data_IF_627268048879
#
_entry.id   IF_627268048879
#
_cell.length_a   1.000
_cell.length_b   1.000
_cell.length_c   1.000
_cell.angle_alpha   90.00
_cell.angle_beta   90.00
_cell.angle_gamma   90.00
#
_symmetry.space_group_name_H-M   'P 1'
#
loop_
_entity.id
_entity.type
_entity.pdbx_description
1 polymer ?
#
# COMPACT_ATOMS: atom_id res chain seq x y z
N UNK A 1 -12.82 -14.92 -9.78
CA UNK A 1 -12.49 -13.25 -9.63
C UNK A 1 -13.71 -13.11 -10.30
N UNK A 2 -14.41 -12.18 -9.79
CA UNK A 2 -15.89 -11.31 -10.27
C UNK A 2 -14.78 -9.91 -10.86
N UNK A 3 -15.09 -9.61 -12.06
CA UNK A 3 -14.67 -8.11 -12.74
C UNK A 3 -15.60 -7.61 -12.85
N UNK A 4 -15.83 -6.20 -12.93
CA UNK A 4 -16.92 -5.40 -13.19
C UNK A 4 -16.17 -3.89 -13.31
N UNK A 5 -15.95 -3.74 -14.61
CA UNK A 5 -15.20 -2.70 -15.18
C UNK A 5 -13.82 -2.42 -14.46
N UNK A 6 -13.87 -1.41 -13.61
CA UNK A 6 -11.98 -1.27 -13.62
C UNK A 6 -12.24 -2.13 -11.69
N UNK A 7 -13.10 -2.95 -11.27
CA UNK A 7 -13.09 -3.20 -9.75
C UNK A 7 -13.04 -4.90 -9.92
N UNK A 8 -11.60 -5.19 -9.44
CA UNK A 8 -11.91 -6.86 -9.01
C UNK A 8 -12.39 -7.26 -7.98
N UNK A 9 -12.84 -8.41 -7.85
CA UNK A 9 -13.23 -9.01 -6.39
C UNK A 9 -12.73 -10.46 -6.53
N UNK A 10 -12.25 -10.62 -5.68
CA UNK A 10 -11.28 -11.62 -4.98
C UNK A 10 -12.25 -12.70 -4.33
N UNK A 11 -12.27 -13.99 -4.56
CA UNK A 11 -13.17 -15.21 -4.16
C UNK A 11 -13.36 -15.55 -2.60
N UNK A 12 -11.49 -14.91 -1.88
CA UNK A 12 -11.53 -14.80 -0.80
C UNK A 12 -11.70 -13.71 -0.38
N UNK A 13 -12.31 -12.29 -0.90
CA UNK A 13 -13.02 -11.30 0.02
C UNK A 13 -14.23 -11.20 0.09
N UNK A 14 -14.71 -12.32 -0.29
CA UNK A 14 -16.09 -12.82 -0.39
C UNK A 14 -16.37 -14.06 0.74
N UNK A 15 -15.91 -14.60 0.79
CA UNK A 15 -15.77 -15.66 1.74
C UNK A 15 -15.35 -15.05 3.00
N UNK A 16 -14.39 -13.93 3.10
CA UNK A 16 -13.98 -13.17 4.12
C UNK A 16 -15.39 -12.87 4.62
N UNK A 17 -15.79 -11.93 3.70
CA UNK A 17 -16.97 -11.14 4.52
C UNK A 17 -17.80 -12.18 4.77
N UNK A 18 -18.17 -13.38 3.88
CA UNK A 18 -19.34 -14.27 4.53
C UNK A 18 -18.80 -14.80 5.70
N UNK A 19 -17.85 -15.09 6.05
CA UNK A 19 -17.31 -15.64 7.50
C UNK A 19 -17.77 -13.94 8.63
N UNK A 20 -17.51 -13.31 8.01
CA UNK A 20 -17.67 -11.82 9.15
C UNK A 20 -19.23 -11.63 9.56
N UNK A 21 -19.71 -12.00 8.38
CA UNK A 21 -21.41 -12.08 8.41
C UNK A 21 -21.89 -13.00 9.23
N UNK A 22 -21.26 -14.11 9.23
CA UNK A 22 -21.99 -15.52 9.72
C UNK A 22 -21.27 -15.05 11.15
N UNK A 23 -19.92 -14.66 11.77
CA UNK A 23 -20.11 -14.40 13.37
C UNK A 23 -20.32 -13.23 13.48
N UNK A 24 -21.29 -12.09 12.84
CA UNK A 24 -21.69 -10.69 13.68
C UNK A 24 -23.05 -10.73 13.99
N UNK A 25 -22.94 -11.38 15.08
CA UNK A 25 -24.27 -11.69 15.94
C UNK A 25 -25.01 -10.46 16.29
N UNK A 26 -23.64 -9.17 16.31
CA UNK A 26 -25.25 -7.96 16.79
C UNK A 26 -25.16 -6.56 15.45
N UNK A 27 -24.79 -7.25 14.10
CA UNK A 27 -25.17 -6.41 13.04
C UNK A 27 -24.06 -5.31 12.50
N UNK A 28 -23.21 -5.72 13.07
CA UNK A 28 -21.76 -4.43 13.27
C UNK A 28 -21.69 -4.41 12.06
N UNK A 29 -21.01 -5.69 11.41
CA UNK A 29 -20.41 -5.62 9.93
C UNK A 29 -20.85 -4.18 8.87
N UNK A 30 -21.98 -3.79 8.51
CA UNK A 30 -22.09 -2.84 7.84
C UNK A 30 -21.87 -1.68 7.96
N UNK A 31 -21.55 -1.38 9.72
CA UNK A 31 -20.96 0.09 9.93
C UNK A 31 -19.32 -0.28 9.74
N UNK A 32 -19.05 -1.55 9.71
CA UNK A 32 -17.35 -1.59 9.24
C UNK A 32 -17.01 -1.23 7.75
N UNK A 33 -17.82 -2.08 7.28
CA UNK A 33 -17.59 -2.13 5.75
C UNK A 33 -17.83 -0.26 5.21
N UNK A 34 -18.60 0.15 5.80
CA UNK A 34 -19.32 1.69 5.96
C UNK A 34 -18.22 2.30 6.02
N UNK A 35 -17.30 1.95 7.33
CA UNK A 35 -16.23 2.89 7.69
C UNK A 35 -14.52 2.39 7.01
N UNK A 36 -14.69 1.02 6.67
CA UNK A 36 -13.92 0.86 5.31
C UNK A 36 -14.18 1.63 3.98
N UNK A 37 -14.71 1.76 3.42
CA UNK A 37 -15.15 2.50 2.13
C UNK A 37 -14.89 3.66 2.35
N UNK A 38 -15.54 4.58 3.33
CA UNK A 38 -15.30 5.79 3.57
C UNK A 38 -13.43 5.83 3.52
N UNK A 39 -12.87 5.15 4.20
CA UNK A 39 -11.11 4.95 4.10
C UNK A 39 -10.51 4.50 2.91
N UNK A 40 -11.01 3.99 2.02
CA UNK A 40 -11.09 3.66 0.37
C UNK A 40 -11.02 5.13 -0.61
N UNK A 41 -12.44 5.58 0.11
CA UNK A 41 -12.77 6.95 -0.96
C UNK A 41 -11.91 7.86 -0.38
N UNK A 42 -11.50 8.17 0.50
CA UNK A 42 -10.13 9.05 0.78
C UNK A 42 -9.10 9.09 0.45
N UNK A 43 -8.16 7.87 0.31
CA UNK A 43 -7.01 7.04 -0.37
C UNK A 43 -7.68 7.69 -2.45
N UNK A 44 -8.58 7.30 -2.82
CA UNK A 44 -9.23 7.60 -4.27
C UNK A 44 -8.80 9.11 -4.15
N UNK A 45 -9.67 9.70 -3.58
CA UNK A 45 -9.89 11.38 -3.49
C UNK A 45 -8.54 11.54 -3.73
N UNK A 46 -7.25 11.83 -2.54
CA UNK A 46 -6.33 12.01 -2.24
C UNK A 46 -5.36 11.58 -3.64
N UNK A 47 -5.82 10.78 -3.83
CA UNK A 47 -4.65 10.20 -5.37
C UNK A 47 -5.53 10.94 -6.86
N UNK A 48 -6.63 11.61 -7.26
CA UNK A 48 -6.80 11.94 -8.04
C UNK A 48 -6.61 13.73 -8.03
N UNK A 49 -6.62 14.33 -6.40
CA UNK A 49 -6.24 15.53 -6.25
C UNK A 49 -5.02 16.00 -6.79
N UNK A 50 -4.36 14.92 -6.48
CA UNK A 50 -2.46 14.92 -6.29
C UNK A 50 -2.18 14.47 -7.81
N UNK A 51 -3.24 14.46 -9.26
CA UNK A 51 -3.44 14.53 -10.65
C UNK A 51 -3.06 12.94 -11.06
N UNK A 52 -2.67 11.63 -9.92
CA UNK A 52 -2.75 10.46 -10.09
C UNK A 52 -4.27 9.88 -10.67
N UNK A 53 -4.22 8.46 -11.86
CA UNK A 53 -5.44 8.27 -12.07
C UNK A 53 -5.36 6.81 -11.32
N UNK A 54 -6.74 6.39 -10.82
CA UNK A 54 -6.64 4.98 -10.31
C UNK A 54 -7.65 4.03 -11.65
N UNK A 55 -6.11 3.36 -11.88
CA UNK A 55 -6.95 2.29 -13.53
C UNK A 55 -7.69 0.85 -12.68
N UNK A 56 -7.07 0.65 -11.93
CA UNK A 56 -8.06 -0.28 -11.10
C UNK A 56 -7.87 -0.65 -9.77
N UNK A 57 -9.37 -0.80 -8.88
CA UNK A 57 -9.50 -1.49 -7.72
C UNK A 57 -9.35 -2.81 -7.40
N UNK A 58 -8.48 -3.49 -6.78
CA UNK A 58 -8.43 -5.12 -6.26
C UNK A 58 -8.63 -5.08 -4.65
N UNK A 59 -10.18 -5.90 -4.55
CA UNK A 59 -10.49 -6.09 -3.30
C UNK A 59 -10.22 -7.81 -3.09
N UNK A 60 -9.39 -7.96 -1.78
CA UNK A 60 -9.12 -8.86 -1.39
C UNK A 60 -9.02 -9.32 0.25
N UNK A 61 -9.14 -10.54 0.16
CA UNK A 61 -9.00 -11.13 1.93
C UNK A 61 -8.23 -10.00 2.38
N UNK A 62 -6.86 -9.36 2.23
CA UNK A 62 -6.10 -8.71 2.98
C UNK A 62 -6.55 -7.03 2.48
N UNK A 63 -7.46 -6.61 2.11
CA UNK A 63 -7.93 -5.39 1.77
C UNK A 63 -8.03 -5.02 0.49
N UNK A 64 -8.10 -3.58 0.23
CA UNK A 64 -8.68 -2.94 -1.47
C UNK A 64 -7.06 -2.33 -1.60
N UNK A 65 -6.58 -2.84 -3.11
CA UNK A 65 -5.68 -2.18 -3.34
C UNK A 65 -6.31 -1.43 -4.88
N UNK A 66 -5.46 -0.41 -4.81
CA UNK A 66 -5.65 0.63 -6.40
C UNK A 66 -4.51 0.34 -6.95
N UNK A 67 -4.82 0.15 -8.00
CA UNK A 67 -3.42 0.38 -9.11
C UNK A 67 -3.79 1.85 -9.47
N UNK A 68 -2.40 2.67 -9.18
CA UNK A 68 -2.16 4.01 -10.00
C UNK A 68 -1.56 4.10 -11.23
N UNK A 69 -2.16 4.80 -12.30
CA UNK A 69 -1.19 5.14 -12.92
C UNK A 69 -0.69 6.76 -12.92
N UNK A 70 0.50 6.86 -13.42
CA UNK A 70 1.45 8.19 -13.30
C UNK A 70 2.33 7.90 -11.80
N UNK A 71 3.13 8.91 -12.10
CA UNK A 71 4.42 9.13 -10.93
C UNK A 71 4.12 10.29 -9.90
N UNK A 72 3.87 9.94 -8.95
CA UNK A 72 2.97 11.04 -7.84
C UNK A 72 4.46 11.18 -7.40
N UNK A 73 4.97 12.54 -6.53
CA UNK A 73 6.12 12.63 -5.81
C UNK A 73 6.03 12.31 -4.44
N UNK A 74 6.78 12.27 -3.74
CA UNK A 74 6.89 11.77 -2.20
C UNK A 74 6.03 12.67 -1.64
N UNK A 75 5.92 13.95 -1.60
CA UNK A 75 4.73 14.56 -0.99
C UNK A 75 3.57 14.05 -0.98
N UNK A 76 2.87 14.08 -2.51
CA UNK A 76 1.93 13.71 -2.77
C UNK A 76 1.48 12.42 -2.63
N UNK A 77 2.50 11.23 -2.70
CA UNK A 77 2.16 9.93 -1.89
C UNK A 77 1.92 9.99 -0.58
N UNK A 78 2.81 10.80 0.45
CA UNK A 78 1.91 11.31 1.96
C UNK A 78 0.75 11.25 1.88
N UNK A 79 0.75 12.27 0.96
CA UNK A 79 -1.02 12.96 1.45
C UNK A 79 -1.75 11.68 0.92
N UNK A 80 -1.58 11.15 -0.30
CA UNK A 80 -2.39 10.45 -0.75
C UNK A 80 -2.62 9.05 0.71
N UNK A 81 -1.40 8.76 1.22
CA UNK A 81 -1.29 7.42 2.40
C UNK A 81 -2.10 8.14 3.74
N UNK A 82 -2.07 9.35 4.16
CA UNK A 82 -2.56 10.21 5.25
C UNK A 82 -4.10 10.09 4.87
N UNK A 83 -4.62 10.58 3.98
CA UNK A 83 -5.85 10.74 3.23
C UNK A 83 -6.95 9.96 3.85
N UNK A 84 -6.77 8.18 3.65
CA UNK A 84 -7.41 7.42 4.48
C UNK A 84 -8.00 7.16 6.05
N UNK A 85 -6.58 7.17 6.66
CA UNK A 85 -6.56 7.45 8.19
C UNK A 85 -7.79 8.79 8.70
N UNK A 86 -7.14 9.96 7.83
CA UNK A 86 -7.68 11.37 8.18
C UNK A 86 -9.24 11.05 7.76
N UNK A 87 -9.44 10.46 6.95
CA UNK A 87 -11.12 10.21 6.82
C UNK A 87 -12.00 9.83 7.70
N UNK A 88 -11.10 8.56 8.42
CA UNK A 88 -11.97 7.64 9.10
C UNK A 88 -11.47 8.71 10.64
N UNK A 89 -10.44 9.30 10.84
CA UNK A 89 -10.18 10.13 12.15
C UNK A 89 -11.36 11.33 12.03
N UNK A 90 -11.53 11.66 11.21
CA UNK A 90 -12.88 12.97 11.18
C UNK A 90 -13.68 12.67 11.66
N UNK A 91 -14.56 11.05 10.43
CA UNK A 91 -15.93 10.81 10.83
C UNK A 91 -16.21 10.28 12.22
N UNK A 92 -14.66 9.39 13.09
CA UNK A 92 -15.23 8.90 13.92
C UNK A 92 -14.97 10.21 15.16
N UNK A 93 -14.63 11.18 14.93
CA UNK A 93 -14.76 12.53 15.71
C UNK A 93 -16.41 12.92 15.27
N UNK A 94 -16.47 13.20 14.30
CA UNK A 94 -18.05 13.84 13.97
C UNK A 94 -19.17 13.07 14.37
N UNK A 95 -19.05 11.31 14.29
CA UNK A 95 -20.26 10.20 14.76
C UNK A 95 -19.94 10.41 16.21
N UNK A 96 -18.83 10.60 17.08
CA UNK A 96 -18.92 10.74 18.47
C UNK A 96 -19.33 11.77 19.00
N UNK A 97 -19.29 13.26 18.41
CA UNK A 97 -20.29 14.34 18.61
C UNK A 97 -21.82 14.30 18.33
N UNK A 98 -22.05 13.24 17.42
CA UNK A 98 -23.40 12.70 17.27
C UNK A 98 -24.16 11.78 18.21
N UNK A 99 -23.73 11.06 18.84
CA UNK A 99 -23.86 10.29 19.55
C UNK A 99 -23.54 8.73 19.19
N UNK A 100 -23.63 8.56 17.87
CA UNK A 100 -22.80 7.05 17.44
C UNK A 100 -21.70 6.29 17.37
N UNK A 101 -21.20 6.28 18.86
CA UNK A 101 -20.53 5.67 19.30
C UNK A 101 -20.02 4.39 19.11
N UNK A 102 -20.61 3.46 18.62
CA UNK A 102 -19.86 2.01 18.08
C UNK A 102 -19.34 2.81 16.55
N UNK A 103 -20.42 3.38 15.82
CA UNK A 103 -19.57 4.00 14.37
C UNK A 103 -18.09 4.63 14.63
N UNK A 104 -18.31 5.77 15.62
CA UNK A 104 -17.30 6.27 16.06
C UNK A 104 -16.40 5.22 16.14
N UNK A 105 -16.16 4.73 17.46
CA UNK A 105 -14.96 3.93 17.78
C UNK A 105 -14.42 2.81 17.00
N UNK A 106 -15.35 2.09 15.83
CA UNK A 106 -14.97 1.60 14.33
C UNK A 106 -14.14 2.59 13.64
N UNK A 107 -14.49 3.46 13.01
CA UNK A 107 -13.68 4.71 12.78
C UNK A 107 -12.17 5.12 13.31
N UNK A 108 -12.28 5.16 14.51
CA UNK A 108 -11.02 5.83 15.31
C UNK A 108 -10.02 4.42 15.07
N UNK A 109 -10.68 3.04 15.90
CA UNK A 109 -9.76 2.19 15.72
C UNK A 109 -9.25 1.60 13.84
N UNK A 110 -10.16 1.50 13.35
CA UNK A 110 -9.31 1.61 11.72
C UNK A 110 -8.85 3.04 11.52
N UNK A 111 -8.56 3.77 11.26
CA UNK A 111 -8.25 5.07 11.41
C UNK A 111 -6.67 4.66 12.02
N UNK A 112 -6.44 4.88 13.61
CA UNK A 112 -5.33 4.20 14.17
C UNK A 112 -4.45 3.27 14.25
N UNK A 113 -5.08 2.00 13.44
CA UNK A 113 -4.70 0.84 13.33
C UNK A 113 -3.84 1.27 12.05
N UNK A 114 -5.06 1.72 10.71
CA UNK A 114 -4.04 2.29 9.63
C UNK A 114 -2.49 2.88 9.72
N UNK A 115 -2.42 3.51 11.00
CA UNK A 115 -1.17 4.83 11.09
C UNK A 115 -0.18 3.61 11.25
N UNK A 116 -0.53 2.32 11.84
CA UNK A 116 0.73 1.61 12.86
C UNK A 116 1.87 1.48 11.36
N UNK A 117 3.23 1.64 12.17
CA UNK A 117 4.31 2.07 11.18
C UNK A 117 4.81 0.19 10.48
N UNK A 118 3.83 -0.45 9.86
CA UNK A 118 3.75 -1.96 9.28
C UNK A 118 3.69 -1.71 7.92
N UNK A 119 4.30 -2.28 6.84
CA UNK A 119 4.12 -2.20 5.83
C UNK A 119 3.38 -2.24 4.46
N UNK A 120 2.60 -3.06 5.49
CA UNK A 120 1.01 -3.53 4.54
C UNK A 120 0.16 -2.57 4.62
N UNK A 121 0.42 -1.37 5.71
CA UNK A 121 -0.78 -0.54 6.08
C UNK A 121 -0.12 0.92 5.68
N UNK A 122 -0.98 2.60 6.01
CA UNK A 122 -0.42 3.04 5.37
C UNK A 122 0.49 4.09 6.27
N UNK A 123 0.15 4.00 7.71
CA UNK A 123 1.33 4.15 8.56
C UNK A 123 3.13 3.62 7.84
N UNK A 124 2.98 2.21 7.41
CA UNK A 124 4.57 1.85 6.96
C UNK A 124 4.58 2.61 5.12
N UNK A 125 3.64 3.17 4.44
CA UNK A 125 3.63 4.29 3.53
C UNK A 125 4.04 5.53 3.83
N UNK A 126 3.30 5.73 4.66
CA UNK A 126 3.88 7.68 5.43
C UNK A 126 5.37 7.07 5.68
N UNK A 127 5.79 6.12 6.78
CA UNK A 127 6.91 6.42 7.35
C UNK A 127 8.06 5.94 6.15
N UNK A 128 8.12 5.42 4.33
CA UNK A 128 8.70 5.25 3.74
C UNK A 128 8.62 6.61 2.85
N UNK A 129 7.28 7.18 2.90
CA UNK A 129 7.49 8.35 1.96
C UNK A 129 8.72 9.75 2.57
N UNK A 130 8.16 9.54 4.04
CA UNK A 130 9.25 10.54 4.95
C UNK A 130 10.65 9.95 5.29
N UNK A 131 11.18 8.75 5.30
CA UNK A 131 12.52 8.53 4.98
C UNK A 131 12.96 8.88 3.83
N UNK A 132 12.19 8.76 2.67
CA UNK A 132 12.74 8.56 1.56
C UNK A 132 12.95 10.03 0.89
N UNK A 133 12.40 11.09 1.97
CA UNK A 133 12.20 12.52 1.64
C UNK A 133 13.55 13.10 2.25
N UNK A 134 13.71 12.22 3.45
CA UNK A 134 15.13 12.61 4.33
C UNK A 134 16.46 12.23 3.10
N UNK A 135 15.98 11.67 1.83
CA UNK A 135 17.18 11.57 1.02
C UNK A 135 17.95 10.23 1.33
N UNK A 136 17.31 8.88 1.64
CA UNK A 136 18.03 7.59 2.64
C UNK A 136 16.55 6.68 1.38
N UNK A 137 16.35 6.63 0.40
CA UNK A 137 15.33 5.56 -0.41
C UNK A 137 15.50 3.83 0.38
N UNK A 138 16.89 3.67 0.08
CA UNK A 138 17.35 2.40 0.34
C UNK A 138 16.84 2.22 1.89
N UNK A 139 17.31 2.99 2.94
CA UNK A 139 17.42 3.03 4.59
C UNK A 139 15.96 3.09 4.60
N UNK A 140 14.98 3.33 4.00
CA UNK A 140 13.45 3.41 4.53
C UNK A 140 12.89 1.90 4.10
N UNK A 141 13.55 1.21 3.32
CA UNK A 141 13.06 -0.32 3.31
C UNK A 141 13.41 -1.05 4.50
N UNK A 142 14.50 -0.82 5.09
CA UNK A 142 15.28 -1.80 6.25
C UNK A 142 15.03 -1.33 7.40
N UNK A 143 14.64 -0.30 7.38
CA UNK A 143 14.10 0.14 8.83
C UNK A 143 12.69 -0.62 9.11
N UNK A 144 11.60 -0.13 7.86
CA UNK A 144 10.50 -0.58 7.57
C UNK A 144 10.52 -2.31 7.76
N UNK A 145 11.51 -3.14 7.86
CA UNK A 145 11.32 -4.69 7.69
C UNK A 145 11.93 -4.84 9.04
N UNK A 146 12.37 -3.94 9.65
CA UNK A 146 13.10 -4.38 10.87
C UNK A 146 12.19 -3.66 11.96
N UNK A 147 11.20 -2.84 11.62
CA UNK A 147 9.71 -2.70 12.51
C UNK A 147 8.68 -3.93 11.95
N UNK A 148 8.27 -4.11 10.72
CA UNK A 148 7.63 -4.98 10.75
C UNK A 148 8.12 -6.32 11.17
N UNK A 149 9.57 -6.45 11.36
CA UNK A 149 9.43 -7.94 12.40
C UNK A 149 9.91 -8.07 13.94
N UNK A 150 10.21 -6.59 14.48
CA UNK A 150 9.97 -6.50 15.80
C UNK A 150 8.27 -6.78 16.36
N UNK A 151 7.69 -6.28 15.67
CA UNK A 151 5.98 -5.86 16.16
C UNK A 151 5.43 -7.15 15.59
N UNK A 152 6.19 -8.12 14.47
CA UNK A 152 5.80 -9.10 14.13
C UNK A 152 5.90 -10.34 15.90
N UNK A 153 7.11 -9.76 16.06
CA UNK A 153 7.90 -10.74 17.30
C UNK A 153 7.01 -10.51 18.61
N UNK A 154 6.54 -9.05 18.65
CA UNK A 154 6.08 -8.88 20.17
C UNK A 154 4.78 -9.51 19.69
N UNK A 155 3.91 -9.37 18.67
CA UNK A 155 2.72 -10.33 18.53
C UNK A 155 2.27 -11.16 18.93
N UNK A 156 3.70 -12.28 18.17
CA UNK A 156 3.89 -13.74 18.66
C UNK A 156 4.10 -14.25 19.79
N UNK A 157 5.14 -13.49 20.76
CA UNK A 157 5.08 -13.25 22.32
C UNK A 157 4.03 -13.06 23.39
N UNK A 158 3.37 -12.53 22.70
CA UNK A 158 2.11 -11.66 23.65
C UNK A 158 1.51 -12.73 22.91
N UNK A 159 0.77 -12.84 22.10
CA UNK A 159 0.27 -13.93 21.63
C UNK A 159 0.17 -15.71 22.26
N UNK A 160 1.55 -15.86 22.25
CA UNK A 160 1.80 -16.99 22.35
C UNK A 160 1.28 -17.34 24.46
N UNK A 161 2.09 -15.58 24.95
CA UNK A 161 1.33 -16.10 26.33
C UNK A 161 -0.24 -16.06 26.57
N UNK A 162 -1.09 -15.34 26.07
CA UNK A 162 -2.40 -15.21 25.84
C UNK A 162 -3.21 -16.42 25.81
N UNK A 163 -2.07 -17.52 24.28
CA UNK A 163 -3.01 -18.12 24.20
C UNK A 163 -2.62 -19.53 25.60
N UNK A 164 -1.75 -19.62 26.49
CA UNK A 164 -1.20 -20.28 27.46
C UNK A 164 -2.11 -19.97 28.52
N UNK A 165 -2.84 -19.30 28.40
CA UNK A 165 -3.98 -18.58 29.48
C UNK A 165 -4.96 -18.85 28.82
N UNK A 166 -5.29 -19.31 28.48
CA UNK A 166 -6.66 -19.99 27.94
C UNK A 166 -7.48 -19.19 26.79
N UNK A 167 -6.62 -17.79 26.17
CA UNK A 167 -7.15 -16.50 25.71
C UNK A 167 -6.78 -16.90 24.03
N UNK A 168 -7.42 -16.06 22.77
CA UNK A 168 -7.31 -16.31 20.90
C UNK A 168 -6.40 -16.28 20.78
N UNK A 169 -6.11 -17.49 19.76
CA UNK A 169 -5.37 -17.01 18.51
C UNK A 169 -4.81 -15.50 18.13
N UNK A 170 -5.82 -14.56 18.04
CA UNK A 170 -5.54 -13.95 17.34
C UNK A 170 -4.11 -12.84 16.94
N UNK A 171 -3.63 -12.67 18.19
CA UNK A 171 -2.49 -11.86 18.11
C UNK A 171 -1.56 -13.05 17.01
N UNK A 172 -1.27 -14.18 17.47
CA UNK A 172 -0.21 -15.05 16.44
C UNK A 172 -0.48 -15.20 14.92
N UNK A 173 -2.33 -14.86 14.55
CA UNK A 173 -2.15 -14.73 13.39
C UNK A 173 -1.81 -13.52 12.91
N UNK A 174 -1.80 -12.70 13.37
CA UNK A 174 -2.09 -11.10 13.12
C UNK A 174 0.20 -10.90 12.90
N UNK A 175 0.80 -11.58 13.52
CA UNK A 175 1.94 -11.43 13.67
C UNK A 175 2.69 -12.73 12.41
N UNK A 176 1.63 -13.47 12.31
CA UNK A 176 2.29 -14.44 11.01
C UNK A 176 1.88 -14.03 10.13
N UNK A 177 1.01 -12.76 9.79
CA UNK A 177 0.41 -11.76 8.55
C UNK A 177 1.56 -11.03 8.10
N UNK A 178 2.03 -10.35 9.26
CA UNK A 178 2.75 -9.13 9.57
C UNK A 178 4.20 -9.69 8.75
N UNK A 179 4.62 -10.97 9.23
CA UNK A 179 5.89 -11.48 8.95
C UNK A 179 5.87 -12.09 7.35
N UNK A 180 4.57 -12.68 6.83
CA UNK A 180 4.46 -12.77 5.32
C UNK A 180 4.50 -11.90 4.44
N UNK A 181 3.53 -10.40 5.13
CA UNK A 181 3.44 -9.28 4.49
C UNK A 181 5.31 -9.15 4.01
N UNK A 182 6.01 -9.35 5.16
CA UNK A 182 8.14 -8.57 5.24
C UNK A 182 8.86 -9.46 4.11
N UNK A 183 8.11 -10.84 4.48
CA UNK A 183 8.69 -11.73 2.99
C UNK A 183 8.72 -11.90 1.78
N UNK A 184 7.44 -10.91 1.38
CA UNK A 184 6.77 -11.28 0.15
C UNK A 184 7.76 -9.81 -0.43
N UNK A 185 7.81 -8.62 0.41
CA UNK A 185 8.39 -7.42 -0.03
C UNK A 185 9.80 -7.70 -0.55
N UNK A 186 10.06 -8.60 0.83
CA UNK A 186 11.79 -9.02 0.15
C UNK A 186 12.00 -9.65 -1.19
N UNK A 187 11.47 -10.88 -1.10
CA UNK A 187 11.33 -11.71 -2.41
C UNK A 187 10.92 -11.19 -3.59
N UNK A 188 10.02 -10.16 -3.56
CA UNK A 188 9.88 -8.39 -4.88
C UNK A 188 11.43 -7.95 -5.20
N UNK A 189 11.84 -7.53 -4.11
CA UNK A 189 12.93 -6.96 -4.32
C UNK A 189 14.04 -7.73 -5.05
N UNK A 190 14.56 -9.20 -4.54
CA UNK A 190 15.45 -10.07 -4.96
C UNK A 190 15.03 -9.90 -6.82
N UNK A 191 14.11 -10.43 -7.16
CA UNK A 191 13.56 -10.51 -8.19
C UNK A 191 13.89 -9.26 -8.78
N UNK A 192 13.43 -8.08 -8.81
CA UNK A 192 13.46 -7.06 -9.58
C UNK A 192 15.13 -7.08 -9.75
N UNK A 193 16.17 -6.87 -8.80
CA UNK A 193 17.81 -7.17 -8.99
C UNK A 193 18.13 -7.70 -10.09
N UNK A 194 17.65 -9.05 -10.49
CA UNK A 194 17.83 -9.95 -10.72
C UNK A 194 17.29 -9.72 -12.65
N UNK A 195 16.29 -9.00 -12.32
CA UNK A 195 15.78 -8.71 -13.53
C UNK A 195 16.72 -7.30 -14.26
N UNK A 196 17.05 -6.73 -13.47
CA UNK A 196 17.48 -5.55 -13.52
C UNK A 196 18.93 -5.85 -13.93
N UNK A 197 19.84 -7.44 -13.77
CA UNK A 197 21.03 -7.60 -14.25
C UNK A 197 20.96 -8.53 -15.49
N UNK A 198 19.69 -9.07 -15.63
CA UNK A 198 19.39 -9.78 -17.35
C UNK A 198 18.54 -8.90 -18.66
N UNK A 199 18.17 -7.53 -18.14
CA UNK A 199 17.99 -6.28 -19.03
C UNK A 199 18.87 -5.51 -19.85
N UNK A 200 19.35 -5.27 -20.57
CA UNK A 200 19.87 -4.27 -21.28
C UNK A 200 19.29 -2.93 -21.92
N UNK A 201 18.26 -3.36 -21.92
CA UNK A 201 16.91 -2.70 -22.77
C UNK A 201 15.89 -1.80 -21.69
N UNK A 202 16.37 -0.90 -21.31
CA UNK A 202 15.47 0.21 -20.41
C UNK A 202 13.93 0.36 -20.82
N UNK A 203 13.35 -0.37 -20.68
CA UNK A 203 11.73 -0.79 -20.78
C UNK A 203 10.91 -1.02 -19.68
N UNK A 204 11.27 0.10 -18.09
CA UNK A 204 10.15 -0.26 -16.91
C UNK A 204 9.10 0.07 -17.17
N UNK A 205 8.14 -0.67 -17.19
CA UNK A 205 7.19 -1.14 -16.79
C UNK A 205 6.40 -1.10 -15.64
N UNK A 206 5.83 0.08 -15.10
CA UNK A 206 5.33 0.00 -13.66
C UNK A 206 4.05 -0.68 -13.66
N UNK A 207 3.79 -2.08 -13.05
CA UNK A 207 2.46 -2.68 -12.98
C UNK A 207 2.83 -3.16 -11.81
N UNK A 208 2.57 -2.63 -10.31
CA UNK A 208 1.95 -2.82 -9.45
C UNK A 208 1.89 -1.58 -7.94
N UNK A 209 1.17 -2.08 -7.30
CA UNK A 209 0.53 -1.12 -6.15
C UNK A 209 1.41 -1.13 -4.71
N UNK A 210 3.16 -1.47 -5.22
CA UNK A 210 4.07 -2.09 -4.23
C UNK A 210 4.69 -1.44 -5.04
N UNK A 211 5.01 -0.43 -5.80
CA UNK A 211 5.73 -0.19 -7.17
C UNK A 211 6.14 1.06 -7.13
N UNK A 212 5.62 2.62 -6.76
CA UNK A 212 6.12 3.26 -6.63
C UNK A 212 7.78 3.96 -5.79
N UNK A 213 8.34 2.82 -5.22
CA UNK A 213 10.23 3.23 -5.15
C UNK A 213 10.78 3.14 -6.32
N UNK A 214 10.26 2.17 -7.87
CA UNK A 214 11.08 2.74 -8.88
C UNK A 214 11.34 3.38 -9.85
N UNK A 215 10.05 4.09 -9.79
CA UNK A 215 9.81 5.40 -10.94
C UNK A 215 10.68 6.59 -10.62
N UNK A 216 11.72 6.62 -9.50
CA UNK A 216 12.13 7.71 -9.15
C UNK A 216 13.75 7.37 -9.79
N UNK A 217 14.23 7.51 -11.03
CA UNK A 217 15.31 7.64 -11.38
C UNK A 217 15.06 8.46 -12.92
N UNK A 218 15.98 9.53 -12.46
CA UNK A 218 16.52 10.36 -13.61
C UNK A 218 15.67 11.24 -14.80
N UNK A 219 14.84 12.24 -13.97
CA UNK A 219 15.25 13.64 -15.06
C UNK A 219 16.11 14.54 -14.21
N UNK A 220 17.62 13.98 -14.20
CA UNK A 220 18.53 15.23 -13.71
C UNK A 220 18.67 15.74 -15.46
N UNK A 221 18.31 17.32 -15.51
CA UNK A 221 18.16 18.10 -16.84
C UNK A 221 19.72 18.88 -16.32
N UNK A 222 20.74 18.37 -16.90
CA UNK A 222 21.80 19.10 -16.63
C UNK A 222 23.41 18.24 -17.51
N UNK A 223 23.26 17.94 -18.27
CA UNK A 223 24.44 17.25 -18.86
C UNK A 223 24.10 17.57 -20.78
N UNK A 224 23.76 18.81 -21.32
CA UNK A 224 24.15 18.89 -23.04
C UNK A 224 25.52 19.43 -22.99
N UNK A 225 26.30 18.66 -22.93
CA UNK A 225 27.55 18.98 -24.05
C UNK A 225 28.02 18.42 -25.10
N UNK A 226 28.13 19.16 -26.21
CA UNK A 226 28.22 19.10 -27.37
C UNK A 226 29.16 17.85 -27.21
N UNK A 227 28.41 16.81 -28.70
CA UNK A 227 29.37 16.29 -29.22
C UNK A 227 28.66 15.90 -30.65
N UNK A 228 28.85 16.66 -31.49
CA UNK A 228 28.82 16.42 -33.04
C UNK A 228 29.36 15.74 -33.61
N UNK A 229 28.21 14.67 -34.36
CA UNK A 229 28.92 13.32 -35.27
C UNK A 229 28.51 13.33 -36.80
N UNK A 230 28.85 14.18 -37.50
CA UNK A 230 29.10 14.57 -39.25
C UNK A 230 28.21 13.38 -39.46
N UNK A 231 27.00 13.96 -40.10
CA UNK A 231 26.27 12.72 -41.13
C UNK A 231 27.00 12.46 -42.15
N UNK A 232 27.43 11.30 -42.65
CA UNK A 232 27.58 10.63 -43.82
C UNK A 232 26.75 10.17 -45.04
N UNK A 233 26.78 10.76 -46.09
CA UNK A 233 25.42 10.07 -47.22
C UNK A 233 26.03 9.27 -47.63
N UNK A 234 24.84 8.68 -47.55
CA UNK A 234 24.23 7.01 -48.46
C UNK A 234 24.45 7.35 -50.01
N UNK A 235 25.19 6.63 -50.79
CA UNK A 235 25.96 6.45 -51.71
C UNK A 235 24.25 5.40 -52.52
N UNK A 236 24.06 5.95 -53.14
CA UNK A 236 23.11 5.23 -54.39
C UNK A 236 24.02 4.54 -55.23
N UNK A 237 23.11 3.10 -55.45
CA UNK A 237 24.09 2.49 -56.36
C UNK A 237 22.55 2.21 -57.04
N UNK A 238 22.34 2.37 -58.28
CA UNK A 238 21.20 1.74 -59.41
C UNK A 238 22.19 0.85 -59.80
N UNK A 239 21.29 -0.47 -59.96
CA UNK A 239 21.40 -1.09 -61.39
C UNK A 239 20.40 -2.63 -60.94
#
# INVERSE_FOLDING_TARGET
>A
MLRWGRVEVAGGFLLLLAWLNFCDTQGLLPLGVCAATAHELGHWLAIQLCGGRVSRLRLSAVGAQMQVVGVLSYPAELCCALAGPAVNLLLGYAAAQMGWLVFAGMNLAQGLFNLLPIGVLDGGRILRCVWSMAGEPDGALRVQLWLDRGLAAVALLVGGTVIKQGGGMTLCVIGGWILSGSVRSRAEKWRKKDLSRGSRTGKIICNDFYRMDACYHESNPGTNSAQGTKARPLHRRRI
#
